data_IF_579931525409
#
_entry.id   IF_579931525409
#
_cell.length_a   1.000
_cell.length_b   1.000
_cell.length_c   1.000
_cell.angle_alpha   90.00
_cell.angle_beta   90.00
_cell.angle_gamma   90.00
#
_symmetry.space_group_name_H-M   'P 1'
#
loop_
_entity.id
_entity.type
_entity.pdbx_description
1 polymer ?
#
# COMPACT_ATOMS: atom_id res chain seq x y z
N UNK A 1 7.59 13.81 11.60
CA UNK A 1 8.57 13.26 10.55
C UNK A 1 7.91 12.95 9.47
N UNK A 2 8.84 11.84 8.57
CA UNK A 2 8.58 12.00 6.94
C UNK A 2 6.99 12.01 7.02
N UNK A 3 6.24 10.97 7.91
CA UNK A 3 5.00 9.99 7.89
C UNK A 3 3.87 11.78 8.00
N UNK A 4 4.46 12.81 8.76
CA UNK A 4 3.72 13.65 8.86
C UNK A 4 3.66 14.87 7.92
N UNK A 5 4.56 14.75 6.99
CA UNK A 5 4.66 15.45 5.95
C UNK A 5 3.71 14.87 4.74
N UNK A 6 3.91 13.34 4.76
CA UNK A 6 3.77 12.59 3.40
C UNK A 6 1.85 13.16 3.83
N UNK A 7 1.21 13.26 5.29
CA UNK A 7 -0.44 13.22 5.66
C UNK A 7 -0.79 14.52 5.39
N UNK A 8 -0.32 15.79 5.88
CA UNK A 8 -0.30 17.19 5.06
C UNK A 8 -0.25 17.14 3.77
N UNK A 9 0.44 16.24 2.80
CA UNK A 9 0.72 16.38 1.25
C UNK A 9 -0.71 15.58 0.79
N UNK A 10 -0.74 14.71 1.64
CA UNK A 10 -2.14 14.13 0.85
C UNK A 10 -3.60 14.81 1.54
N UNK A 11 -3.66 15.51 2.72
CA UNK A 11 -4.98 16.56 2.76
C UNK A 11 -4.77 17.94 2.30
N UNK A 12 -3.54 18.31 1.68
CA UNK A 12 -3.56 19.34 1.02
C UNK A 12 -4.01 18.92 -0.52
N UNK A 13 -3.77 18.02 -0.79
CA UNK A 13 -4.08 17.52 -2.22
C UNK A 13 -5.73 17.06 -2.39
N UNK A 14 -6.13 16.44 -1.23
CA UNK A 14 -7.74 16.22 -1.26
C UNK A 14 -8.20 17.28 -1.35
N UNK A 15 -8.22 18.84 -0.58
CA UNK A 15 -8.51 19.90 -0.61
C UNK A 15 -8.45 20.69 -1.87
N UNK A 16 -7.55 20.26 -2.77
CA UNK A 16 -7.33 21.48 -4.19
C UNK A 16 -8.48 20.13 -5.01
N UNK A 17 -9.22 19.57 -4.94
CA UNK A 17 -9.75 18.30 -5.49
C UNK A 17 -10.69 17.86 -5.49
N UNK A 18 -11.49 18.45 -4.33
CA UNK A 18 -12.89 18.18 -3.50
C UNK A 18 -14.16 17.71 -4.24
N UNK A 19 -14.11 18.03 -5.78
CA UNK A 19 -15.05 17.26 -7.07
C UNK A 19 -14.35 15.62 -6.80
N UNK A 20 -13.32 15.46 -7.22
CA UNK A 20 -12.28 14.14 -7.74
C UNK A 20 -12.17 12.97 -5.88
N UNK A 21 -12.00 13.88 -4.90
CA UNK A 21 -11.90 13.11 -3.69
C UNK A 21 -13.56 13.36 -3.38
N UNK A 22 -14.58 13.26 -3.57
CA UNK A 22 -16.00 13.28 -3.06
C UNK A 22 -16.32 12.17 -2.11
N UNK A 23 -16.85 12.16 -1.21
CA UNK A 23 -17.99 11.23 -0.17
C UNK A 23 -17.31 10.00 -0.24
N UNK A 24 -17.92 9.65 -1.84
CA UNK A 24 -18.23 8.38 -2.81
C UNK A 24 -17.30 7.84 -2.71
N UNK A 25 -15.60 8.56 -2.88
CA UNK A 25 -14.42 8.01 -3.30
C UNK A 25 -13.68 7.65 -2.09
N UNK A 26 -14.22 8.65 -0.95
CA UNK A 26 -13.58 8.46 0.01
C UNK A 26 -13.52 7.34 1.22
N UNK A 27 -15.57 7.33 1.06
CA UNK A 27 -16.29 6.75 2.64
C UNK A 27 -16.54 7.70 3.17
N UNK A 28 -16.48 8.87 3.58
CA UNK A 28 -17.00 9.73 4.28
C UNK A 28 -16.40 11.69 3.48
N UNK A 29 -17.35 12.17 4.14
CA UNK A 29 -16.96 13.49 3.44
C UNK A 29 -15.38 14.15 3.85
N UNK A 30 -15.07 14.72 2.69
CA UNK A 30 -13.98 15.15 2.22
C UNK A 30 -12.77 16.06 3.36
N UNK A 31 -13.90 17.03 4.04
CA UNK A 31 -13.29 17.72 5.46
C UNK A 31 -12.83 16.73 6.17
N UNK A 32 -13.75 16.02 6.53
CA UNK A 32 -13.49 15.15 8.04
C UNK A 32 -12.37 13.76 7.45
N UNK A 33 -12.29 13.49 6.91
CA UNK A 33 -11.19 12.37 5.80
C UNK A 33 -9.99 12.93 5.95
N UNK A 34 -10.15 14.95 5.30
CA UNK A 34 -8.82 15.29 5.80
C UNK A 34 -8.20 15.30 7.57
N UNK A 35 -9.02 15.61 7.89
CA UNK A 35 -8.64 15.20 9.44
C UNK A 35 -8.09 13.81 9.98
N UNK A 36 -9.05 12.93 9.37
CA UNK A 36 -8.40 11.59 9.48
C UNK A 36 -7.53 11.36 9.11
N UNK A 37 -6.89 11.50 8.11
CA UNK A 37 -6.04 11.19 7.81
C UNK A 37 -4.27 11.54 8.02
N UNK A 38 -4.60 12.65 8.67
CA UNK A 38 -3.30 13.57 9.78
C UNK A 38 -3.16 12.99 10.61
N UNK A 39 -4.17 12.28 11.76
CA UNK A 39 -3.89 11.20 12.82
C UNK A 39 -3.06 10.27 12.75
N UNK A 40 -1.98 9.87 13.72
CA UNK A 40 -1.09 9.28 13.59
C UNK A 40 -0.99 7.84 13.68
N UNK A 41 -2.09 7.35 14.32
CA UNK A 41 -2.88 5.97 14.33
C UNK A 41 -3.82 6.04 13.11
N UNK A 42 -4.38 6.63 11.83
CA UNK A 42 -4.82 6.34 11.04
C UNK A 42 -3.70 5.84 9.83
N UNK A 43 -4.57 4.71 9.32
CA UNK A 43 -3.75 3.82 8.59
C UNK A 43 -3.79 4.25 6.92
N UNK A 44 -2.92 4.88 6.07
CA UNK A 44 -3.16 4.90 4.38
C UNK A 44 -3.56 3.72 3.58
N UNK A 45 -4.37 3.54 2.59
CA UNK A 45 -4.50 2.86 1.36
C UNK A 45 -4.77 3.34 0.27
N UNK A 46 -5.30 2.56 -0.46
CA UNK A 46 -5.16 3.22 -2.04
C UNK A 46 -5.71 4.46 -2.40
N UNK A 47 -6.37 5.13 -1.44
CA UNK A 47 -6.39 6.63 -1.86
C UNK A 47 -5.49 7.51 -1.55
N UNK A 48 -4.52 7.46 -0.27
CA UNK A 48 -2.80 8.00 0.36
C UNK A 48 -2.00 7.56 -1.23
N UNK A 49 -1.91 6.53 -1.60
CA UNK A 49 -1.36 5.91 -2.68
C UNK A 49 -1.37 6.50 -4.22
N UNK A 50 -2.56 6.77 -4.77
CA UNK A 50 -2.99 7.20 -5.90
C UNK A 50 -2.72 9.25 -5.87
N UNK A 51 -2.89 9.28 -4.32
CA UNK A 51 -2.50 11.19 -4.38
C UNK A 51 -0.81 11.10 -3.96
N UNK A 52 -0.18 10.11 -3.48
CA UNK A 52 1.18 9.98 -3.65
C UNK A 52 1.88 10.09 -5.19
N UNK A 53 1.16 8.59 -5.58
CA UNK A 53 1.71 8.86 -6.84
C UNK A 53 1.75 10.05 -7.87
N UNK A 54 0.36 10.60 -7.61
CA UNK A 54 0.00 12.00 -8.51
C UNK A 54 1.34 12.56 -8.16
N UNK A 55 1.43 13.00 -6.93
CA UNK A 55 2.33 14.18 -6.10
C UNK A 55 4.04 14.12 -6.45
N UNK A 56 4.71 12.76 -6.45
CA UNK A 56 5.87 12.99 -7.01
C UNK A 56 6.35 12.76 -7.91
N UNK A 57 5.05 12.30 -9.05
CA UNK A 57 5.02 11.76 -10.53
C UNK A 57 5.30 10.53 -10.92
N UNK A 58 5.83 9.44 -9.96
CA UNK A 58 5.79 8.31 -10.29
C UNK A 58 4.90 7.43 -10.23
N UNK A 59 4.56 5.94 -10.78
CA UNK A 59 4.20 4.87 -10.84
C UNK A 59 4.39 4.25 -9.71
N UNK A 60 3.39 3.93 -8.57
CA UNK A 60 3.60 2.90 -7.22
C UNK A 60 2.79 1.94 -7.77
N UNK A 61 3.75 0.51 -8.10
CA UNK A 61 3.35 -0.57 -8.18
C UNK A 61 3.23 -1.87 -6.78
N UNK A 62 1.80 -1.58 -6.48
CA UNK A 62 1.80 -2.60 -5.08
C UNK A 62 1.79 -3.94 -5.04
N UNK A 63 2.29 -5.27 -4.86
CA UNK A 63 2.28 -6.22 -4.94
C UNK A 63 1.62 -6.54 -3.83
N UNK A 64 0.01 -7.35 -3.96
CA UNK A 64 -0.81 -7.72 -3.43
C UNK A 64 -0.08 -9.62 -2.87
N UNK A 65 0.26 -9.53 -1.81
CA UNK A 65 0.39 -11.32 -1.83
C UNK A 65 -0.81 -12.25 -1.88
N UNK A 66 -2.04 -11.65 -1.09
CA UNK A 66 -3.36 -12.02 -0.84
C UNK A 66 -3.58 -13.07 -2.28
N UNK A 67 -3.74 -11.83 -3.33
CA UNK A 67 -4.32 -11.81 -4.01
C UNK A 67 -3.60 -12.42 -5.52
N UNK A 68 -2.42 -12.24 -5.31
CA UNK A 68 -0.88 -12.18 -6.16
C UNK A 68 -1.52 -11.26 -7.48
N UNK A 69 -1.42 -10.30 -7.44
CA UNK A 69 -1.81 -9.39 -8.49
C UNK A 69 -1.10 -7.67 -7.98
N UNK A 70 -0.80 -7.22 -8.98
CA UNK A 70 0.18 -6.02 -8.53
C UNK A 70 -0.97 -4.94 -9.21
N UNK A 71 -1.39 -3.82 -8.02
CA UNK A 71 -2.52 -2.88 -8.15
C UNK A 71 -1.13 -1.56 -8.63
N UNK A 72 -1.23 -1.08 -9.76
CA UNK A 72 -0.51 0.18 -10.47
C UNK A 72 -1.15 1.06 -10.39
N UNK A 73 -0.86 2.04 -9.79
CA UNK A 73 -1.38 3.98 -9.18
C UNK A 73 -0.62 4.42 -9.85
N UNK A 74 -1.13 5.42 -11.11
CA UNK A 74 -0.54 6.56 -11.90
C UNK A 74 0.07 5.43 -12.96
N UNK A 75 -0.63 4.41 -13.53
CA UNK A 75 -0.17 3.48 -14.82
C UNK A 75 -0.36 4.02 -16.32
N UNK A 76 -1.45 4.77 -15.98
CA UNK A 76 -1.83 6.12 -17.71
C UNK A 76 -1.65 7.23 -17.38
N UNK A 77 -0.67 7.88 -16.41
CA UNK A 77 -0.24 9.24 -16.37
C UNK A 77 1.09 9.37 -17.01
N UNK A 78 1.51 8.42 -17.50
CA UNK A 78 3.09 8.24 -18.58
C UNK A 78 4.16 9.07 -17.76
N UNK A 79 4.31 8.31 -16.69
CA UNK A 79 5.40 8.81 -15.79
C UNK A 79 6.51 7.53 -16.21
N UNK A 80 7.91 8.35 -16.05
CA UNK A 80 9.04 8.13 -16.27
C UNK A 80 9.18 6.51 -15.74
N UNK A 81 9.32 6.72 -14.30
CA UNK A 81 9.46 6.14 -13.59
C UNK A 81 8.56 4.94 -12.10
N UNK A 82 9.13 4.01 -11.92
CA UNK A 82 7.83 2.88 -11.21
C UNK A 82 8.72 2.70 -9.53
N UNK A 83 8.04 2.84 -8.85
CA UNK A 83 8.59 1.88 -7.44
C UNK A 83 7.79 0.84 -6.79
N UNK A 84 8.42 -0.02 -6.22
CA UNK A 84 7.65 -0.74 -6.00
C UNK A 84 7.14 -1.09 -3.97
N UNK A 85 6.15 -1.45 -3.60
CA UNK A 85 5.79 -2.02 -2.26
C UNK A 85 5.00 -3.38 -2.53
N UNK A 86 5.47 -4.05 -1.47
CA UNK A 86 4.54 -5.35 -1.05
C UNK A 86 3.50 -4.85 0.13
N UNK A 87 2.43 -5.71 -0.22
CA UNK A 87 1.48 -5.45 0.78
C UNK A 87 0.61 -6.80 0.86
N UNK A 88 0.75 -7.24 2.51
CA UNK A 88 -0.05 -8.13 3.04
C UNK A 88 -0.76 -8.26 3.31
N UNK A 89 -2.05 -7.47 3.40
CA UNK A 89 -3.17 -7.57 3.90
C UNK A 89 -3.77 -6.39 5.04
N UNK A 90 -2.21 -5.98 5.72
CA UNK A 90 -2.35 -4.93 6.78
C UNK A 90 -1.31 -4.18 6.96
N UNK A 91 -0.10 -4.46 6.31
CA UNK A 91 1.23 -3.82 6.28
C UNK A 91 2.00 -3.46 4.96
N UNK A 92 2.67 -2.81 4.57
CA UNK A 92 3.48 -1.88 3.69
C UNK A 92 4.67 -2.19 3.42
N UNK A 93 5.74 -2.79 3.03
CA UNK A 93 7.00 -2.95 2.98
C UNK A 93 7.89 -2.15 1.60
N UNK A 94 8.65 -1.59 1.57
CA UNK A 94 9.27 -1.33 0.30
C UNK A 94 10.12 -2.21 -0.23
N UNK A 95 9.68 -2.66 -1.34
CA UNK A 95 10.29 -3.52 -2.44
C UNK A 95 11.52 -2.66 -2.90
N UNK A 96 12.91 -3.19 -2.87
CA UNK A 96 14.18 -2.58 -3.53
C UNK A 96 15.34 -3.69 -4.27
N UNK A 97 16.03 -3.71 -4.96
CA UNK A 97 16.82 -4.05 -5.22
C UNK A 97 18.03 -3.89 -5.23
N UNK A 98 18.53 -5.12 -4.43
CA UNK A 98 19.78 -5.22 -4.09
C UNK A 98 21.05 -5.50 -4.91
N UNK A 99 21.94 -5.28 -5.46
CA UNK A 99 23.09 -5.81 -6.22
C UNK A 99 23.96 -6.81 -5.69
N UNK A 100 24.21 -8.06 -6.22
CA UNK A 100 25.08 -8.63 -5.86
C UNK A 100 26.58 -8.70 -5.61
N UNK A 101 27.34 -7.53 -6.74
CA UNK A 101 28.14 -6.66 -6.88
C UNK A 101 28.39 -6.07 -5.00
N UNK A 102 30.42 -6.58 -4.96
CA UNK A 102 30.71 -5.75 -3.20
C UNK A 102 30.38 -4.22 -3.31
N UNK A 103 30.29 -3.49 -4.63
CA UNK A 103 30.30 -1.97 -4.65
C UNK A 103 28.86 -1.67 -4.76
N UNK A 104 27.81 -2.47 -5.05
CA UNK A 104 26.96 -2.17 -6.05
C UNK A 104 25.36 -1.50 -5.01
N UNK A 105 24.82 -0.69 -5.86
CA UNK A 105 24.01 -0.02 -4.59
C UNK A 105 22.53 -0.48 -4.73
N UNK A 106 21.49 0.10 -3.27
CA UNK A 106 20.45 -0.73 -3.42
C UNK A 106 19.75 0.39 -4.11
N UNK A 107 18.75 -0.12 -5.20
CA UNK A 107 17.60 0.46 -6.54
C UNK A 107 16.33 0.06 -5.67
N UNK A 108 15.92 1.63 -5.33
CA UNK A 108 14.15 1.64 -4.97
C UNK A 108 13.60 2.14 -6.27
N UNK A 109 14.16 2.70 -7.04
CA UNK A 109 13.14 3.59 -8.83
C UNK A 109 13.98 3.04 -9.74
N UNK A 110 13.12 2.16 -10.54
CA UNK A 110 12.65 1.61 -11.58
C UNK A 110 12.52 2.59 -12.76
N UNK A 111 13.07 2.63 -14.04
CA UNK A 111 12.59 2.89 -15.40
C UNK A 111 11.27 1.94 -15.27
N UNK A 112 10.07 2.81 -15.63
CA UNK A 112 8.54 2.30 -16.21
C UNK A 112 8.64 1.25 -17.10
N UNK A 113 9.47 1.34 -18.05
CA UNK A 113 9.99 0.68 -19.28
C UNK A 113 10.81 -0.82 -19.74
N UNK A 114 11.07 -0.46 -17.52
CA UNK A 114 12.00 -2.03 -17.52
C UNK A 114 10.84 -2.97 -16.86
N UNK A 115 10.34 -3.93 -18.08
CA UNK A 115 8.99 -5.01 -17.76
C UNK A 115 9.87 -6.04 -17.22
N UNK A 116 11.12 -6.48 -17.31
CA UNK A 116 11.69 -7.28 -16.49
C UNK A 116 11.43 -6.91 -14.92
N UNK A 117 11.82 -5.86 -14.36
CA UNK A 117 11.95 -5.67 -12.94
C UNK A 117 10.02 -5.79 -12.40
N UNK A 118 9.05 -5.65 -13.43
CA UNK A 118 7.48 -6.20 -12.97
C UNK A 118 7.78 -7.44 -13.14
N UNK A 119 8.07 -8.14 -14.00
CA UNK A 119 8.43 -9.93 -13.49
C UNK A 119 8.49 -10.31 -12.54
N UNK A 120 9.80 -9.99 -12.20
CA UNK A 120 10.48 -10.48 -10.99
C UNK A 120 9.60 -10.04 -9.72
N UNK A 121 8.97 -8.75 -10.01
CA UNK A 121 8.02 -8.67 -8.91
C UNK A 121 6.39 -9.30 -8.75
N UNK A 122 6.19 -9.99 -9.84
CA UNK A 122 4.84 -10.46 -10.31
C UNK A 122 5.52 -12.35 -9.40
N UNK A 123 6.63 -12.63 -9.98
CA UNK A 123 6.99 -14.10 -9.11
C UNK A 123 6.94 -13.65 -7.46
N UNK A 124 7.39 -12.32 -6.93
CA UNK A 124 7.52 -12.40 -5.74
C UNK A 124 5.79 -12.39 -5.26
N UNK A 125 5.39 -12.01 -5.63
CA UNK A 125 4.02 -12.32 -5.33
C UNK A 125 3.07 -13.59 -5.46
N UNK A 126 3.83 -14.48 -6.44
CA UNK A 126 3.29 -15.75 -6.35
C UNK A 126 3.66 -16.70 -5.16
N UNK A 127 5.23 -16.50 -4.70
CA UNK A 127 6.07 -17.03 -3.97
C UNK A 127 5.43 -16.61 -2.41
N UNK A 128 5.23 -15.14 -2.61
CA UNK A 128 4.66 -15.13 -0.77
C UNK A 128 3.28 -15.80 -0.83
N UNK A 129 2.53 -15.85 -2.27
CA UNK A 129 1.31 -16.40 -1.80
C UNK A 129 1.66 -17.81 -1.59
N UNK A 130 2.21 -18.49 -2.27
CA UNK A 130 2.67 -20.33 -1.97
C UNK A 130 2.94 -20.54 -0.45
N UNK A 131 3.95 -19.18 -0.24
CA UNK A 131 4.15 -19.87 0.99
C UNK A 131 3.48 -19.13 2.45
N UNK A 132 2.14 -18.90 1.93
CA UNK A 132 1.25 -17.76 3.13
C UNK A 132 1.58 -16.96 3.63
N UNK A 133 2.54 -15.53 2.80
CA UNK A 133 3.18 -14.75 4.11
C UNK A 133 2.28 -13.19 3.53
N UNK A 134 1.25 -13.50 4.09
CA UNK A 134 -0.34 -12.58 4.33
C UNK A 134 -1.15 -12.36 5.24
N UNK A 135 -1.76 -11.59 5.78
CA UNK A 135 -2.63 -12.07 7.16
C UNK A 135 -4.07 -11.60 6.38
N UNK A 136 -4.94 -12.30 6.80
CA UNK A 136 -6.69 -12.28 5.99
C UNK A 136 -7.08 -11.69 7.33
N UNK A 137 -7.43 -10.58 7.50
CA UNK A 137 -8.04 -9.89 8.50
C UNK A 137 -9.71 -10.21 8.62
N UNK A 138 -9.81 -11.19 8.23
CA UNK A 138 -11.56 -11.72 8.10
C UNK A 138 -11.15 -13.05 8.47
N UNK A 139 -10.58 -13.66 8.02
CA UNK A 139 -10.39 -15.25 7.98
C UNK A 139 -9.04 -15.80 9.24
N UNK A 140 -8.62 -14.92 9.46
CA UNK A 140 -7.69 -15.42 10.47
C UNK A 140 -8.33 -16.03 11.72
N UNK A 141 -7.20 -17.32 12.31
CA UNK A 141 -7.79 -18.23 13.51
C UNK A 141 -7.16 -17.39 14.57
N UNK A 142 -7.80 -17.11 15.55
CA UNK A 142 -7.03 -16.74 16.89
C UNK A 142 -7.82 -17.67 18.06
N UNK A 143 -7.41 -17.78 19.22
CA UNK A 143 -7.93 -18.25 20.03
C UNK A 143 -7.58 -18.12 21.43
N UNK A 144 -8.52 -17.20 21.96
CA UNK A 144 -8.37 -16.02 23.26
C UNK A 144 -7.69 -17.32 24.61
N UNK A 145 -7.05 -16.20 25.07
CA UNK A 145 -5.95 -17.09 25.93
C UNK A 145 -6.74 -16.74 27.62
N UNK A 146 -7.62 -16.27 27.39
CA UNK A 146 -8.66 -16.07 28.92
C UNK A 146 -9.65 -17.42 28.83
N UNK A 147 -10.65 -17.13 27.42
CA UNK A 147 -11.81 -18.17 27.75
C UNK A 147 -11.60 -19.15 27.13
N UNK A 148 -10.29 -19.14 26.03
CA UNK A 148 -10.14 -20.33 25.40
C UNK A 148 -11.23 -20.76 23.80
N UNK A 149 -11.98 -19.79 23.90
CA UNK A 149 -12.80 -19.71 22.67
C UNK A 149 -12.19 -19.21 21.53
N UNK A 150 -12.05 -20.10 20.29
CA UNK A 150 -11.46 -19.98 18.92
C UNK A 150 -12.51 -19.33 18.21
N UNK A 151 -11.98 -17.84 17.31
CA UNK A 151 -12.49 -16.65 17.04
C UNK A 151 -11.77 -16.86 15.74
N UNK A 152 -12.69 -15.86 14.55
CA UNK A 152 -12.70 -16.46 13.74
C UNK A 152 -12.67 -14.87 12.91
N UNK A 153 -11.47 -14.28 12.06
CA UNK A 153 -11.49 -13.13 11.71
C UNK A 153 -11.23 -12.10 12.56
N UNK A 154 -11.47 -10.46 12.08
CA UNK A 154 -11.16 -9.56 13.43
C UNK A 154 -12.43 -9.07 14.06
N UNK A 155 -13.41 -9.38 13.51
CA UNK A 155 -15.02 -9.24 14.07
C UNK A 155 -15.09 -10.09 15.58
N UNK A 156 -14.83 -11.59 15.32
CA UNK A 156 -14.95 -11.70 16.76
C UNK A 156 -13.75 -11.60 17.71
N UNK A 157 -12.40 -11.00 17.41
CA UNK A 157 -11.62 -10.91 18.23
C UNK A 157 -11.48 -9.60 18.98
N UNK A 158 -12.81 -8.62 18.45
CA UNK A 158 -12.93 -7.64 19.11
C UNK A 158 -14.25 -7.36 20.30
N UNK A 159 -14.53 -8.54 20.03
CA UNK A 159 -15.90 -8.64 21.48
C UNK A 159 -15.09 -9.56 22.79
#
# INVERSE_FOLDING_TARGET
>A
TCGTYMRQIIADELANQEDEYCEAILGRPNAEYREWIKKPDSWGGAVELAVLSKYYGIEIAVVDTANSVINRFGEDQNYEHRMFLIYDGIHYDPLYRESLQADGSIQTLFPKSNEKVLFEAEELAKEAKSSKQFTDVNRFSLRCLVCRKELIGQAEAQE
#
